data_IF_152372461456
#
_entry.id   IF_152372461456
#
_cell.length_a   1.000
_cell.length_b   1.000
_cell.length_c   1.000
_cell.angle_alpha   90.00
_cell.angle_beta   90.00
_cell.angle_gamma   90.00
#
_symmetry.space_group_name_H-M   'P 1'
#
loop_
_entity.id
_entity.type
_entity.pdbx_description
1 polymer ?
#
# COMPACT_ATOMS: atom_id res chain seq x y z
N UNK A 1 3.64 -14.67 -10.47
CA UNK A 1 4.53 -14.12 -9.33
C UNK A 1 3.81 -15.06 -8.05
N UNK A 2 4.45 -16.18 -7.55
CA UNK A 2 4.00 -17.39 -6.71
C UNK A 2 4.40 -16.71 -5.68
N UNK A 3 5.29 -16.56 -5.19
CA UNK A 3 5.87 -15.70 -4.16
C UNK A 3 5.00 -14.53 -3.45
N UNK A 4 4.36 -13.60 -4.31
CA UNK A 4 3.00 -12.82 -4.06
C UNK A 4 2.01 -13.45 -3.63
N UNK A 5 1.76 -14.56 -4.15
CA UNK A 5 0.70 -15.11 -3.67
C UNK A 5 0.50 -15.86 -2.46
N UNK A 6 1.80 -16.77 -2.44
CA UNK A 6 2.36 -17.50 -0.73
C UNK A 6 2.24 -16.33 0.10
N UNK A 7 2.69 -14.84 -0.08
CA UNK A 7 2.78 -14.07 1.02
C UNK A 7 1.06 -13.40 1.10
N UNK A 8 0.34 -12.98 0.40
CA UNK A 8 -1.06 -13.01 0.39
C UNK A 8 -1.19 -14.07 1.75
N UNK A 9 -1.56 -15.34 1.42
CA UNK A 9 -2.03 -16.33 1.90
C UNK A 9 -1.43 -16.11 3.55
N UNK A 10 -0.12 -16.09 3.52
CA UNK A 10 0.51 -15.70 5.34
C UNK A 10 -0.26 -15.01 5.57
N UNK A 11 -0.79 -13.48 5.00
CA UNK A 11 -1.00 -12.03 5.71
C UNK A 11 -2.65 -12.55 5.81
N UNK A 12 -3.32 -13.36 5.07
CA UNK A 12 -4.70 -13.92 5.54
C UNK A 12 -4.50 -15.36 6.51
N UNK A 13 -3.61 -15.45 6.62
CA UNK A 13 -3.90 -16.62 8.18
C UNK A 13 -3.46 -15.76 9.24
N UNK A 14 -2.50 -15.21 9.37
CA UNK A 14 -2.55 -14.27 10.21
C UNK A 14 -3.05 -12.84 10.07
N UNK A 15 -4.62 -12.98 10.03
CA UNK A 15 -5.27 -11.88 10.25
C UNK A 15 -5.70 -11.58 11.65
N UNK A 16 -6.10 -12.09 12.12
CA UNK A 16 -6.75 -11.81 13.38
C UNK A 16 -5.22 -11.75 14.18
N UNK A 17 -4.28 -12.82 14.67
CA UNK A 17 -2.98 -11.98 14.83
C UNK A 17 -2.89 -10.63 14.86
N UNK A 18 -2.54 -9.90 13.34
CA UNK A 18 -1.94 -9.02 12.94
C UNK A 18 -3.06 -7.35 13.89
N UNK A 19 -4.03 -8.18 13.88
CA UNK A 19 -5.57 -7.38 13.90
C UNK A 19 -5.15 -6.99 15.80
N UNK A 20 -5.09 -7.50 16.25
CA UNK A 20 -5.07 -7.83 17.63
C UNK A 20 -4.15 -6.91 17.75
N UNK A 21 -2.54 -7.37 17.25
CA UNK A 21 -1.50 -6.57 17.45
C UNK A 21 -1.40 -5.47 17.35
N UNK A 22 -2.01 -4.66 16.34
CA UNK A 22 -2.25 -3.47 15.82
C UNK A 22 -3.12 -2.52 16.50
N UNK A 23 -4.37 -3.09 17.24
CA UNK A 23 -5.53 -2.53 17.64
C UNK A 23 -5.44 -2.70 19.18
N UNK A 24 -4.66 -1.63 20.08
CA UNK A 24 -5.28 -1.78 21.34
C UNK A 24 -6.30 -1.77 21.81
N UNK A 25 -6.85 -2.23 22.76
CA UNK A 25 -8.53 -2.43 23.85
C UNK A 25 -8.66 -1.19 23.99
N UNK A 26 -7.64 -0.01 24.71
CA UNK A 26 -7.59 1.16 24.75
C UNK A 26 -8.12 2.00 24.68
N UNK A 27 -7.96 2.18 23.14
CA UNK A 27 -8.87 2.63 21.84
C UNK A 27 -10.38 3.63 22.38
N UNK A 28 -10.34 4.39 22.65
CA UNK A 28 -11.98 5.46 22.60
C UNK A 28 -12.23 4.69 21.16
N UNK A 29 -14.00 4.54 21.07
CA UNK A 29 -14.57 3.83 20.48
C UNK A 29 -14.52 4.20 18.77
N UNK A 30 -14.88 5.56 19.07
CA UNK A 30 -14.05 6.12 17.43
C UNK A 30 -12.76 5.85 16.79
N UNK A 31 -12.21 5.58 17.35
CA UNK A 31 -10.19 4.99 16.83
C UNK A 31 -10.70 3.41 17.11
N UNK A 32 -10.88 3.38 17.61
CA UNK A 32 -11.32 1.36 17.29
C UNK A 32 -11.49 1.19 15.86
N UNK A 33 -13.03 1.81 15.89
CA UNK A 33 -13.53 1.55 14.56
C UNK A 33 -12.93 1.83 13.33
N UNK A 34 -12.41 3.38 13.65
CA UNK A 34 -11.42 3.55 12.55
C UNK A 34 -10.32 2.47 12.04
N UNK A 35 -9.90 1.97 13.20
CA UNK A 35 -8.44 1.17 13.13
C UNK A 35 -8.50 -0.24 12.60
N UNK A 36 -10.26 -1.13 13.35
CA UNK A 36 -10.92 -1.82 12.30
C UNK A 36 -10.99 -1.83 10.82
N UNK A 37 -11.67 -0.68 10.47
CA UNK A 37 -11.30 -0.67 8.95
C UNK A 37 -10.17 -0.30 8.28
N UNK A 38 -9.32 0.41 9.16
CA UNK A 38 -8.35 0.38 8.31
C UNK A 38 -7.60 -0.95 7.94
N UNK A 39 -7.37 -1.71 8.52
CA UNK A 39 -7.19 -3.25 8.77
C UNK A 39 -7.76 -3.66 7.51
N UNK A 40 -9.40 -3.70 7.59
CA UNK A 40 -9.87 -4.14 6.64
C UNK A 40 -9.96 -4.06 5.50
N UNK A 41 -9.83 -2.64 4.85
CA UNK A 41 -9.52 -1.28 3.68
C UNK A 41 -8.19 -2.37 3.36
N UNK A 42 -6.93 -2.46 4.40
CA UNK A 42 -5.77 -3.27 3.91
C UNK A 42 -5.64 -4.59 3.16
N UNK A 43 -6.85 -5.45 4.02
CA UNK A 43 -6.45 -6.54 3.38
C UNK A 43 -8.00 -6.78 2.37
N UNK A 44 -8.44 -5.66 2.07
CA UNK A 44 -9.08 -5.59 0.57
C UNK A 44 -8.15 -5.32 -0.56
N UNK A 45 -7.31 -4.35 -0.83
CA UNK A 45 -6.41 -4.32 -1.12
C UNK A 45 -5.21 -5.45 -2.01
N UNK A 46 -5.03 -6.40 -0.79
CA UNK A 46 -4.07 -7.23 -1.25
C UNK A 46 -4.55 -8.10 -1.82
N UNK A 47 -6.30 -8.85 -1.26
CA UNK A 47 -6.28 -9.65 -2.22
C UNK A 47 -7.31 -9.23 -3.25
N UNK A 48 -7.37 -8.35 -3.72
CA UNK A 48 -7.67 -7.97 -4.90
C UNK A 48 -6.56 -7.54 -5.83
N UNK A 49 -5.94 -8.06 -6.66
CA UNK A 49 -4.81 -7.97 -7.77
C UNK A 49 -4.69 -6.48 -8.71
N UNK A 50 -5.39 -5.96 -8.95
CA UNK A 50 -5.76 -4.42 -9.56
C UNK A 50 -5.97 -3.65 -8.66
N UNK A 51 -6.71 -3.54 -7.28
CA UNK A 51 -5.88 -2.80 -6.34
C UNK A 51 -4.84 -2.89 -5.88
N UNK A 52 -4.00 -4.11 -5.63
CA UNK A 52 -3.11 -4.09 -5.15
C UNK A 52 -2.00 -3.27 -6.04
N UNK A 53 -2.05 -3.55 -7.87
CA UNK A 53 -1.24 -2.99 -8.27
C UNK A 53 -1.73 -1.43 -8.67
N UNK A 54 -3.00 -0.75 -8.63
CA UNK A 54 -2.86 -0.06 -8.38
C UNK A 54 -2.78 1.64 -7.11
N UNK A 55 -2.95 0.82 -5.90
CA UNK A 55 -2.68 1.09 -4.74
C UNK A 55 -1.08 1.44 -4.59
N UNK A 56 -0.70 0.38 -4.73
CA UNK A 56 0.53 -0.09 -4.29
C UNK A 56 1.80 0.15 -5.58
N UNK A 57 2.05 -0.70 -6.83
CA UNK A 57 2.90 -0.53 -7.99
C UNK A 57 2.21 0.83 -8.61
N UNK A 58 1.80 1.43 -8.77
CA UNK A 58 1.57 2.64 -9.61
C UNK A 58 1.82 4.27 -8.70
N UNK A 59 1.29 3.88 -7.12
CA UNK A 59 1.67 4.87 -6.44
C UNK A 59 2.62 4.99 -5.69
N UNK A 60 3.30 3.89 -5.82
CA UNK A 60 5.03 3.78 -5.41
C UNK A 60 6.06 4.18 -6.51
N UNK A 61 5.48 3.99 -7.74
CA UNK A 61 6.57 4.38 -8.77
C UNK A 61 6.72 5.52 -9.04
N UNK A 62 6.17 6.31 -8.25
CA UNK A 62 6.73 7.82 -8.23
C UNK A 62 6.05 8.57 -9.80
N UNK A 63 5.41 9.73 -9.73
CA UNK A 63 5.36 10.26 -11.28
C UNK A 63 6.45 10.13 -11.84
N UNK A 64 5.34 9.40 -13.51
CA UNK A 64 6.77 8.79 -14.22
C UNK A 64 7.47 10.14 -14.13
N UNK A 65 8.64 10.00 -14.19
CA UNK A 65 9.70 11.27 -14.37
C UNK A 65 9.27 12.05 -15.86
N UNK A 66 8.72 13.40 -14.94
CA UNK A 66 8.80 14.27 -16.38
C UNK A 66 9.77 14.25 -17.39
N UNK A 67 9.56 14.42 -18.61
CA UNK A 67 10.27 14.43 -19.54
C UNK A 67 11.73 15.38 -19.68
N UNK A 68 12.99 14.69 -19.68
CA UNK A 68 14.03 14.98 -19.66
C UNK A 68 14.34 16.34 -20.38
N UNK A 69 13.84 18.17 -19.68
CA UNK A 69 14.11 18.96 -20.17
C UNK A 69 15.62 19.03 -20.93
N UNK A 70 15.95 18.96 -21.92
CA UNK A 70 16.94 18.86 -23.05
C UNK A 70 17.51 20.43 -22.46
N UNK A 71 18.35 20.43 -21.68
CA UNK A 71 19.02 22.47 -21.83
C UNK A 71 19.96 22.43 -22.77
N UNK A 72 19.85 22.72 -23.83
CA UNK A 72 20.59 23.12 -24.93
C UNK A 72 21.63 24.41 -24.60
N UNK A 73 23.03 24.04 -23.91
CA UNK A 73 23.59 25.27 -23.25
C UNK A 73 24.43 26.17 -24.69
N UNK A 74 23.58 27.08 -25.38
CA UNK A 74 24.41 27.72 -26.15
C UNK A 74 25.49 28.54 -25.50
N UNK A 75 26.70 28.28 -26.12
CA UNK A 75 28.31 28.65 -25.99
C UNK A 75 28.01 29.79 -27.01
N UNK A 76 28.19 30.90 -26.42
CA UNK A 76 28.31 32.03 -27.18
C UNK A 76 30.01 32.21 -27.60
N UNK A 77 30.63 32.44 -28.71
CA UNK A 77 32.22 33.15 -28.91
C UNK A 77 31.81 34.28 -29.10
#
# INVERSE_FOLDING_TARGET
NDALKDAIILFNQRRDEITTALISPELKKRKLERSHKYVDDFYEIINDPEKLQEQILNKCRGPRSASVRKTNTSSAE
#
